data_IF_383666880630
#
_entry.id   IF_383666880630
#
_cell.length_a   1.000
_cell.length_b   1.000
_cell.length_c   1.000
_cell.angle_alpha   90.00
_cell.angle_beta   90.00
_cell.angle_gamma   90.00
#
_symmetry.space_group_name_H-M   'P 1'
#
loop_
_entity.id
_entity.type
_entity.pdbx_description
1 polymer ?
#
# COMPACT_ATOMS: atom_id res chain seq x y z
N UNK A 1 5.38 -12.17 8.76
CA UNK A 1 6.57 -11.00 8.34
C UNK A 1 5.70 -10.13 8.10
N UNK A 2 6.46 -9.01 7.66
CA UNK A 2 6.14 -7.94 7.00
C UNK A 2 6.48 -7.40 5.90
N UNK A 3 5.62 -7.33 4.99
CA UNK A 3 5.58 -7.24 3.69
C UNK A 3 5.50 -5.54 3.25
N UNK A 4 6.55 -5.01 2.68
CA UNK A 4 6.28 -3.73 1.93
C UNK A 4 5.87 -3.71 0.49
N UNK A 5 4.94 -3.09 0.15
CA UNK A 5 4.61 -3.11 -1.01
C UNK A 5 4.15 -1.77 -1.89
N UNK A 6 4.60 -1.73 -2.89
CA UNK A 6 4.33 -0.02 -3.64
C UNK A 6 2.76 -0.15 -4.32
N UNK A 7 1.87 0.89 -4.60
CA UNK A 7 0.96 0.77 -5.07
C UNK A 7 0.83 1.23 -6.53
N UNK A 8 1.48 2.67 -7.20
CA UNK A 8 1.88 2.57 -8.83
C UNK A 8 2.57 1.25 -9.24
N UNK A 9 2.07 0.73 -10.15
CA UNK A 9 3.19 0.08 -10.95
C UNK A 9 3.57 -1.56 -10.12
N UNK A 10 2.76 -1.79 -9.18
CA UNK A 10 2.45 -3.04 -8.62
C UNK A 10 1.19 -3.73 -8.50
N UNK A 11 0.35 -2.64 -7.17
CA UNK A 11 -1.12 -2.96 -7.57
C UNK A 11 -2.07 -2.72 -8.39
N UNK A 12 -1.55 -1.40 -9.14
CA UNK A 12 -2.09 -1.04 -10.42
C UNK A 12 -1.12 -0.25 -11.37
N UNK A 13 -1.55 -0.35 -12.41
CA UNK A 13 -0.70 0.19 -13.83
C UNK A 13 -0.19 1.61 -13.34
N UNK A 14 0.57 2.14 -13.56
CA UNK A 14 1.13 3.41 -13.11
C UNK A 14 0.28 4.27 -14.12
N UNK A 15 -0.35 5.12 -13.70
CA UNK A 15 -1.17 6.42 -14.10
C UNK A 15 -1.47 7.59 -13.22
N UNK A 16 -0.21 7.64 -12.57
CA UNK A 16 -0.38 8.71 -11.18
C UNK A 16 -0.69 10.15 -12.25
N UNK A 17 -1.43 10.84 -11.14
CA UNK A 17 -1.89 10.92 -9.55
C UNK A 17 -2.80 10.44 -9.92
N UNK A 18 -3.64 9.72 -11.21
CA UNK A 18 -4.58 8.99 -11.25
C UNK A 18 -4.21 7.11 -10.75
N UNK A 19 -5.48 6.36 -10.48
CA UNK A 19 -4.94 5.20 -10.33
C UNK A 19 -4.66 4.41 -11.27
N UNK A 20 -4.41 3.89 -11.81
CA UNK A 20 -4.62 2.50 -12.58
C UNK A 20 -5.31 1.60 -12.98
N UNK A 21 -5.27 0.91 -14.15
CA UNK A 21 -6.21 -0.08 -13.92
C UNK A 21 -5.46 -1.08 -13.04
N UNK A 22 -6.38 -2.31 -11.85
CA UNK A 22 -5.60 -3.10 -11.18
C UNK A 22 -4.86 -4.63 -12.20
N UNK A 23 -3.17 -4.54 -11.60
CA UNK A 23 -2.53 -5.28 -12.14
C UNK A 23 -3.07 -6.43 -11.88
N UNK A 24 -3.22 -7.92 -12.37
CA UNK A 24 -3.79 -9.09 -12.56
C UNK A 24 -3.38 -10.05 -11.75
N UNK A 25 -4.01 -10.30 -10.82
CA UNK A 25 -3.83 -11.05 -9.53
C UNK A 25 -2.96 -10.39 -8.82
N UNK A 26 -2.72 -9.38 -8.40
CA UNK A 26 -1.85 -8.27 -7.31
C UNK A 26 -2.25 -8.62 -6.28
N UNK A 27 -3.65 -7.87 -6.31
CA UNK A 27 -4.66 -7.85 -4.82
C UNK A 27 -5.18 -9.56 -4.58
N UNK A 28 -5.14 -10.12 -5.35
CA UNK A 28 -5.39 -11.31 -4.65
C UNK A 28 -4.18 -12.21 -4.53
N UNK A 29 -3.04 -12.12 -4.57
CA UNK A 29 -1.68 -12.60 -4.68
C UNK A 29 -1.67 -11.94 -3.09
N UNK A 30 -1.77 -10.00 -2.84
CA UNK A 30 -1.86 -9.84 -1.51
C UNK A 30 -3.00 -9.87 -0.22
N UNK A 31 -3.76 -10.45 -0.76
CA UNK A 31 -5.20 -11.00 0.03
C UNK A 31 -4.92 -12.06 0.17
N UNK A 32 -3.96 -13.20 -0.35
CA UNK A 32 -3.55 -14.36 0.30
C UNK A 32 -2.64 -14.31 1.40
N UNK A 33 -1.36 -13.62 1.47
CA UNK A 33 -0.64 -13.44 1.72
C UNK A 33 -0.86 -12.74 3.09
N UNK A 34 -1.96 -11.95 3.11
CA UNK A 34 -2.29 -11.48 4.23
C UNK A 34 -2.98 -12.41 5.18
N UNK A 35 -4.57 -13.19 5.11
CA UNK A 35 -5.45 -14.04 4.84
C UNK A 35 -4.69 -15.53 5.17
N UNK A 36 -4.18 -15.80 4.64
CA UNK A 36 -3.49 -17.14 4.69
C UNK A 36 -2.41 -17.30 5.52
N UNK A 37 -1.81 -16.91 4.88
CA UNK A 37 0.19 -16.56 5.31
C UNK A 37 -0.03 -15.48 6.37
N UNK A 38 -1.03 -15.15 6.79
CA UNK A 38 -1.13 -13.98 8.29
C UNK A 38 0.13 -12.70 8.49
N UNK A 39 0.25 -12.65 6.76
CA UNK A 39 1.72 -11.63 7.02
C UNK A 39 1.20 -10.40 6.91
N UNK A 40 1.77 -9.45 7.40
CA UNK A 40 1.14 -7.77 7.89
C UNK A 40 1.78 -6.92 6.61
N UNK A 41 0.83 -6.19 5.82
CA UNK A 41 1.33 -5.52 4.48
C UNK A 41 1.30 -4.18 5.07
N UNK A 42 2.77 -3.91 4.47
CA UNK A 42 2.73 -1.87 4.38
C UNK A 42 2.61 -1.34 3.40
N UNK A 43 1.70 -0.37 3.13
CA UNK A 43 1.70 0.30 1.93
C UNK A 43 2.93 1.36 1.72
N UNK A 44 3.67 0.98 0.71
CA UNK A 44 4.85 1.91 0.95
C UNK A 44 4.76 2.90 -0.40
N UNK A 45 4.44 4.26 -1.27
CA UNK A 45 4.36 4.93 -1.91
C UNK A 45 4.86 6.42 -1.61
N UNK A 46 4.63 7.18 -2.62
CA UNK A 46 4.84 8.46 -2.99
C UNK A 46 4.12 9.32 -2.95
N UNK A 47 3.02 8.36 -2.66
CA UNK A 47 1.40 9.43 -2.97
C UNK A 47 1.49 10.16 -1.50
N UNK A 48 0.65 11.62 -1.46
CA UNK A 48 0.26 12.20 -0.35
C UNK A 48 -0.83 12.57 -0.03
N UNK A 49 -1.17 12.96 1.24
CA UNK A 49 -3.11 13.87 0.74
C UNK A 49 -3.95 13.15 0.34
N UNK A 50 -4.53 13.55 -0.40
CA UNK A 50 -6.11 13.01 -1.06
C UNK A 50 -5.53 11.77 -1.85
N UNK A 51 -4.42 11.46 -2.61
CA UNK A 51 -4.30 11.02 -3.46
C UNK A 51 -3.84 9.72 -2.85
N UNK A 52 -2.91 9.87 -1.51
CA UNK A 52 -2.41 8.92 -0.26
C UNK A 52 -4.02 8.05 -0.07
N UNK A 53 -4.57 9.09 0.20
CA UNK A 53 -6.34 8.56 1.15
C UNK A 53 -6.57 7.73 -0.27
N UNK A 54 -7.00 7.96 -1.30
CA UNK A 54 -7.42 7.11 -2.19
C UNK A 54 -6.70 6.22 -3.06
N UNK A 55 -5.83 5.56 -2.58
CA UNK A 55 -4.92 4.68 -2.29
C UNK A 55 -5.43 3.94 -1.58
N UNK A 56 -5.03 3.93 -0.48
CA UNK A 56 -5.27 3.53 0.68
C UNK A 56 -7.23 3.10 0.31
N UNK A 57 -7.74 3.87 0.44
CA UNK A 57 -9.46 3.06 0.18
C UNK A 57 -9.82 2.48 -0.84
N UNK A 58 -8.83 2.82 -2.41
CA UNK A 58 -9.19 1.64 -3.62
C UNK A 58 -8.59 0.24 -2.93
N UNK A 59 -7.56 0.16 -2.29
CA UNK A 59 -7.17 -1.56 -1.58
C UNK A 59 -8.06 -1.42 -0.41
N UNK A 60 -8.19 -0.73 0.46
CA UNK A 60 -9.63 -1.60 1.53
C UNK A 60 -10.77 -1.65 0.69
N UNK A 61 -11.32 -1.24 -0.32
CA UNK A 61 -12.31 -1.93 -0.93
C UNK A 61 -12.23 -3.02 -1.82
N UNK A 62 -11.38 -3.41 -1.77
CA UNK A 62 -10.69 -4.50 -2.56
C UNK A 62 -10.35 -5.57 -1.61
N UNK A 63 -10.60 -5.44 0.14
CA UNK A 63 -10.19 -6.37 0.80
C UNK A 63 -9.11 -6.70 1.64
N UNK A 64 -8.02 -5.37 1.06
CA UNK A 64 -6.64 -5.02 1.29
C UNK A 64 -6.65 -3.97 3.23
N UNK A 65 -5.85 -5.10 3.98
CA UNK A 65 -5.58 -3.78 4.89
C UNK A 65 -4.22 -4.22 5.37
N UNK A 66 -3.77 -2.67 5.44
CA UNK A 66 -2.64 -2.40 5.84
C UNK A 66 -2.34 -2.36 6.99
N UNK A 67 -1.49 -3.08 7.73
CA UNK A 67 -0.04 -2.25 9.07
C UNK A 67 0.09 -1.24 9.47
N UNK A 68 0.89 -0.81 8.14
CA UNK A 68 1.34 1.15 8.48
C UNK A 68 1.37 0.94 6.86
N UNK A 69 0.88 2.83 6.67
CA UNK A 69 1.16 3.15 5.46
C UNK A 69 2.29 3.90 5.60
N UNK A 70 3.38 4.00 4.73
CA UNK A 70 5.02 4.77 4.38
C UNK A 70 5.33 4.69 5.80
N UNK A 71 5.44 4.02 6.85
CA UNK A 71 5.79 3.89 7.62
C UNK A 71 6.17 2.37 8.39
N UNK A 72 7.09 1.68 9.03
CA UNK A 72 7.62 0.52 9.34
C UNK A 72 6.64 0.30 10.20
N UNK A 73 5.99 0.71 11.15
CA UNK A 73 4.78 0.09 12.04
C UNK A 73 3.70 1.84 12.30
N UNK A 74 2.37 1.21 13.01
CA UNK A 74 1.57 2.31 13.51
C UNK A 74 2.09 3.38 13.87
N UNK A 75 3.07 3.59 15.06
CA UNK A 75 3.42 4.42 15.88
C UNK A 75 4.49 5.26 15.24
N UNK A 76 4.93 4.52 14.15
CA UNK A 76 6.37 5.64 13.67
C UNK A 76 5.75 7.20 13.18
N UNK A 77 6.59 8.17 13.42
CA UNK A 77 6.65 9.07 13.12
C UNK A 77 7.75 9.61 12.51
N UNK A 78 7.69 9.93 11.42
CA UNK A 78 8.00 10.51 10.37
C UNK A 78 8.34 12.42 10.70
N UNK A 79 9.71 12.41 10.20
CA UNK A 79 9.36 14.16 10.31
C UNK A 79 10.55 14.77 9.10
N UNK A 80 10.56 15.70 9.08
CA UNK A 80 11.14 16.67 7.63
C UNK A 80 12.83 16.07 7.37
N UNK A 81 13.43 15.71 8.22
CA UNK A 81 14.85 15.43 8.08
C UNK A 81 14.87 13.72 7.93
N UNK A 82 14.03 12.96 8.20
CA UNK A 82 13.79 11.43 7.93
C UNK A 82 13.36 11.05 6.73
N UNK A 83 14.06 10.24 5.81
CA UNK A 83 13.96 10.31 4.75
C UNK A 83 12.50 9.10 4.54
N UNK A 84 11.99 9.00 3.77
CA UNK A 84 10.75 7.95 3.79
C UNK A 84 10.68 6.60 3.20
N UNK A 85 11.53 6.75 1.94
CA UNK A 85 11.83 5.24 1.35
C UNK A 85 13.44 4.88 1.69
#
# INVERSE_FOLDING_TARGET
MIIAVDFDGTIVEHAYPAIGKPIPFAIDVLKRLQNECHHQLILWTVREGELLDQAVEYCRQRGLEFYAVNKNYPEEVWDDTTPRK
#
